data_IF_358051955731
#
_entry.id   IF_358051955731
#
_cell.length_a   1.000
_cell.length_b   1.000
_cell.length_c   1.000
_cell.angle_alpha   90.00
_cell.angle_beta   90.00
_cell.angle_gamma   90.00
#
_symmetry.space_group_name_H-M   'P 1'
#
loop_
_entity.id
_entity.type
_entity.pdbx_description
1 polymer ?
#
# COMPACT_ATOMS: atom_id res chain seq x y z
N UNK A 1 72.67 -61.19 25.85
CA UNK A 1 71.14 -60.16 25.06
C UNK A 1 71.07 -59.01 26.50
N UNK A 2 71.31 -57.76 25.74
CA UNK A 2 71.75 -56.82 26.21
C UNK A 2 70.72 -56.38 27.10
N UNK A 3 70.92 -56.07 28.79
CA UNK A 3 69.67 -55.59 29.56
C UNK A 3 69.67 -54.31 29.97
N UNK A 4 70.61 -53.07 28.87
CA UNK A 4 70.67 -52.17 29.58
C UNK A 4 69.83 -50.93 28.19
N UNK A 5 69.08 -51.89 27.41
CA UNK A 5 68.22 -51.16 26.49
C UNK A 5 67.17 -51.19 26.59
N UNK A 6 66.56 -51.78 27.95
CA UNK A 6 65.58 -52.17 28.41
C UNK A 6 65.20 -50.83 29.54
N UNK A 7 66.36 -50.34 30.24
CA UNK A 7 66.55 -48.82 30.99
C UNK A 7 65.76 -48.10 30.51
N UNK A 8 67.10 -47.51 29.29
CA UNK A 8 66.87 -46.57 28.66
C UNK A 8 65.55 -46.53 27.66
N UNK A 9 64.79 -47.60 27.33
CA UNK A 9 63.58 -47.31 27.22
C UNK A 9 62.05 -46.80 27.69
N UNK A 10 62.52 -47.77 28.98
CA UNK A 10 61.46 -46.78 30.30
C UNK A 10 61.45 -45.51 30.33
N UNK A 11 62.90 -44.92 30.46
CA UNK A 11 62.97 -43.26 30.36
C UNK A 11 62.19 -42.53 29.27
N UNK A 12 62.57 -42.73 27.58
CA UNK A 12 61.78 -42.82 27.22
C UNK A 12 60.17 -42.73 27.02
N UNK A 13 59.65 -43.26 27.55
CA UNK A 13 58.67 -43.69 27.64
C UNK A 13 58.08 -43.01 28.50
N UNK A 14 58.50 -42.68 30.01
CA UNK A 14 57.97 -41.50 30.48
C UNK A 14 58.13 -40.41 30.54
N UNK A 15 59.49 -39.85 29.91
CA UNK A 15 59.47 -38.86 29.21
C UNK A 15 57.91 -38.44 27.99
N UNK A 16 57.70 -39.22 27.53
CA UNK A 16 57.20 -39.41 26.17
C UNK A 16 55.54 -39.06 26.98
N UNK A 17 55.13 -39.68 28.07
CA UNK A 17 53.72 -39.69 28.85
C UNK A 17 53.48 -38.44 29.21
N UNK A 18 54.69 -37.45 29.79
CA UNK A 18 54.92 -36.77 30.57
C UNK A 18 54.38 -35.35 29.54
N UNK A 19 55.23 -35.55 28.30
CA UNK A 19 55.05 -34.74 27.40
C UNK A 19 53.89 -34.74 26.69
N UNK A 20 52.87 -35.77 26.64
CA UNK A 20 51.55 -35.60 26.26
C UNK A 20 50.76 -35.40 27.20
N UNK A 21 50.96 -35.32 28.55
CA UNK A 21 50.24 -34.66 29.71
C UNK A 21 50.20 -33.42 29.38
N UNK A 22 51.42 -32.85 29.39
CA UNK A 22 51.58 -31.10 29.52
C UNK A 22 50.98 -31.34 27.86
N UNK A 23 51.02 -31.29 27.29
CA UNK A 23 50.28 -31.25 25.54
C UNK A 23 48.43 -31.26 26.11
N UNK A 24 48.06 -31.85 26.55
CA UNK A 24 46.64 -31.99 27.25
C UNK A 24 46.60 -31.17 27.96
N UNK A 25 47.10 -31.14 29.07
CA UNK A 25 46.73 -29.54 29.77
C UNK A 25 46.67 -28.31 29.34
N UNK A 26 47.39 -27.74 28.04
CA UNK A 26 47.43 -26.99 27.73
C UNK A 26 46.67 -26.65 26.71
N UNK A 27 45.94 -27.71 26.14
CA UNK A 27 44.88 -27.68 24.99
C UNK A 27 43.75 -27.71 25.94
N UNK A 28 43.26 -28.39 27.25
CA UNK A 28 42.35 -28.23 27.57
C UNK A 28 42.23 -26.81 28.39
N UNK A 29 43.45 -25.63 28.80
CA UNK A 29 43.88 -24.30 29.41
C UNK A 29 43.28 -23.77 28.33
N UNK A 30 43.87 -23.74 26.79
CA UNK A 30 42.83 -22.80 25.81
C UNK A 30 41.27 -23.64 25.57
N UNK A 31 41.35 -24.49 25.33
CA UNK A 31 39.57 -25.05 25.36
C UNK A 31 38.97 -24.33 26.50
N UNK A 32 39.38 -24.41 27.65
CA UNK A 32 38.37 -23.32 28.57
C UNK A 32 38.75 -21.91 28.44
N UNK A 33 39.40 -21.23 28.16
CA UNK A 33 40.03 -19.56 27.65
C UNK A 33 38.89 -19.87 26.62
N UNK A 34 38.91 -20.63 25.49
CA UNK A 34 38.36 -20.41 23.97
C UNK A 34 36.54 -19.86 24.96
N UNK A 35 36.24 -21.64 25.18
CA UNK A 35 34.52 -21.37 25.68
C UNK A 35 34.46 -20.31 27.00
N UNK A 36 35.26 -20.10 27.93
CA UNK A 36 34.82 -18.76 28.45
C UNK A 36 34.90 -17.34 28.12
N UNK A 37 35.82 -17.16 26.57
CA UNK A 37 35.28 -16.06 26.04
C UNK A 37 34.32 -15.73 24.94
N UNK A 38 33.74 -17.47 24.49
CA UNK A 38 32.70 -17.46 23.38
C UNK A 38 31.72 -17.23 24.35
N UNK A 39 31.41 -17.59 25.56
CA UNK A 39 30.35 -17.47 26.82
C UNK A 39 30.00 -15.90 26.91
N UNK A 40 31.39 -15.27 27.33
CA UNK A 40 31.24 -13.80 27.63
C UNK A 40 30.66 -13.07 26.62
N UNK A 41 31.44 -13.46 25.27
CA UNK A 41 31.02 -12.45 24.06
C UNK A 41 29.58 -12.61 23.54
N UNK A 42 28.72 -13.96 24.07
CA UNK A 42 27.33 -14.47 24.03
C UNK A 42 26.64 -13.83 24.95
N UNK A 43 27.09 -13.39 26.03
CA UNK A 43 26.69 -12.55 27.38
C UNK A 43 26.72 -10.95 26.58
N UNK A 44 27.32 -10.68 26.22
CA UNK A 44 27.64 -9.42 26.01
C UNK A 44 26.58 -9.05 25.17
N UNK A 45 25.89 -9.88 23.79
CA UNK A 45 25.10 -9.28 23.12
C UNK A 45 24.32 -9.78 23.23
N UNK A 46 23.88 -10.67 24.44
CA UNK A 46 22.84 -10.65 24.83
C UNK A 46 22.01 -9.33 25.36
N UNK A 47 22.77 -9.01 26.72
CA UNK A 47 22.89 -7.49 27.13
C UNK A 47 22.48 -6.36 25.72
N UNK A 48 23.42 -6.29 25.09
CA UNK A 48 23.23 -5.26 23.69
C UNK A 48 21.62 -5.42 23.45
N UNK A 49 21.21 -6.88 23.44
CA UNK A 49 20.27 -7.22 22.22
C UNK A 49 19.41 -6.42 23.41
N UNK A 50 19.02 -7.06 24.44
CA UNK A 50 18.11 -6.48 25.73
C UNK A 50 17.99 -5.07 26.04
N UNK A 51 19.64 -4.11 25.81
CA UNK A 51 19.22 -2.88 25.86
C UNK A 51 18.47 -2.29 24.74
N UNK A 52 18.76 -2.67 22.94
CA UNK A 52 18.12 -2.27 21.92
C UNK A 52 16.34 -2.44 21.87
N UNK A 53 16.20 -3.41 22.41
CA UNK A 53 14.91 -3.81 22.69
C UNK A 53 14.12 -2.95 23.70
N UNK A 54 14.87 -2.68 24.78
CA UNK A 54 14.46 -1.37 26.10
C UNK A 54 14.63 -0.33 25.68
N UNK A 55 15.52 0.25 24.70
CA UNK A 55 15.41 1.50 24.13
C UNK A 55 14.09 1.71 23.08
N UNK A 56 14.49 0.67 22.46
CA UNK A 56 12.59 0.51 20.93
C UNK A 56 11.80 0.93 21.68
N UNK A 57 11.65 -0.17 23.26
CA UNK A 57 10.19 -0.53 23.73
C UNK A 57 9.69 1.30 24.25
N UNK A 58 10.75 1.87 25.08
CA UNK A 58 10.83 3.30 25.49
C UNK A 58 10.65 4.30 24.47
N UNK A 59 10.92 4.38 23.20
CA UNK A 59 11.12 5.35 22.03
C UNK A 59 9.74 5.25 21.70
N UNK A 60 9.22 3.85 21.36
CA UNK A 60 7.92 3.38 20.81
C UNK A 60 6.97 4.09 21.80
N UNK A 61 6.72 4.07 23.22
CA UNK A 61 6.04 3.88 24.40
C UNK A 61 5.92 5.54 24.44
N UNK A 62 7.12 6.37 24.53
CA UNK A 62 7.46 7.85 24.66
C UNK A 62 6.88 8.13 23.15
N UNK A 63 6.77 8.05 21.57
CA UNK A 63 5.99 8.22 20.68
C UNK A 63 4.80 7.94 20.20
N UNK A 64 4.35 6.75 21.15
CA UNK A 64 2.76 6.76 21.29
C UNK A 64 2.48 7.70 22.44
N UNK A 65 3.21 7.86 23.62
CA UNK A 65 2.21 9.37 24.67
C UNK A 65 2.26 10.14 24.04
N UNK A 66 3.35 11.10 23.34
CA UNK A 66 3.28 11.95 22.52
C UNK A 66 2.01 11.99 21.29
N UNK A 67 1.90 11.27 20.47
CA UNK A 67 0.79 10.93 19.57
C UNK A 67 -0.49 11.23 19.96
N UNK A 68 -0.26 9.97 21.55
CA UNK A 68 -1.74 10.35 22.19
C UNK A 68 -2.50 11.53 22.31
N UNK A 69 -1.20 12.36 22.69
CA UNK A 69 -1.56 13.83 23.34
C UNK A 69 -2.16 14.96 21.90
N UNK A 70 -1.07 14.89 20.94
CA UNK A 70 -0.97 15.26 19.55
C UNK A 70 -2.19 15.05 18.85
N UNK A 71 -2.73 13.86 18.89
CA UNK A 71 -4.08 13.33 18.79
C UNK A 71 -5.41 13.98 19.26
N UNK A 72 -5.51 14.28 20.31
CA UNK A 72 -6.73 15.17 21.07
C UNK A 72 -6.36 16.39 20.59
N UNK A 73 -5.55 17.17 20.29
CA UNK A 73 -5.18 18.63 20.00
C UNK A 73 -5.83 18.60 18.17
N UNK A 74 -5.38 17.61 17.68
CA UNK A 74 -5.77 16.98 16.24
C UNK A 74 -7.05 17.15 15.84
N UNK A 75 -7.69 16.07 16.83
CA UNK A 75 -9.01 15.84 16.74
C UNK A 75 -9.83 16.99 17.28
N UNK A 76 -9.57 17.89 18.57
CA UNK A 76 -10.48 19.18 18.50
C UNK A 76 -10.37 20.16 17.70
N UNK A 77 -9.08 20.34 17.09
CA UNK A 77 -8.93 21.52 15.81
C UNK A 77 -9.67 20.84 14.62
N UNK A 78 -10.35 19.41 14.54
CA UNK A 78 -10.85 19.03 13.43
C UNK A 78 -12.34 18.97 13.85
N UNK A 79 -12.92 18.97 14.76
CA UNK A 79 -14.32 19.66 15.27
C UNK A 79 -14.45 20.89 15.14
N UNK A 80 -13.42 21.84 15.09
CA UNK A 80 -13.51 23.31 15.42
C UNK A 80 -13.40 23.94 13.33
N UNK A 81 -12.73 23.11 12.71
CA UNK A 81 -12.59 23.70 11.54
C UNK A 81 -13.11 22.96 10.30
N UNK A 82 -13.85 21.50 10.90
CA UNK A 82 -14.40 20.88 9.96
C UNK A 82 -13.57 19.80 9.09
N UNK A 83 -14.00 18.80 8.21
CA UNK A 83 -13.26 18.20 7.49
C UNK A 83 -13.38 19.06 5.88
N UNK A 84 -12.19 19.01 5.27
CA UNK A 84 -12.17 20.03 4.03
C UNK A 84 -12.98 18.63 2.95
N UNK A 85 -14.41 18.00 2.92
CA UNK A 85 -14.34 17.54 2.06
C UNK A 85 -14.73 17.90 0.50
N UNK A 86 -14.64 17.28 -0.09
CA UNK A 86 -14.66 17.40 -2.15
C UNK A 86 -16.13 17.33 -2.23
N UNK A 87 -16.89 18.14 -2.56
CA UNK A 87 -18.01 17.99 -3.38
C UNK A 87 -17.95 17.15 -4.22
N UNK A 88 -19.49 16.64 -4.85
CA UNK A 88 -19.70 15.10 -5.11
C UNK A 88 -19.02 15.45 -6.94
N UNK A 89 -19.71 16.78 -7.70
CA UNK A 89 -18.66 16.46 -8.67
C UNK A 89 -17.14 17.01 -8.65
N UNK A 90 -16.30 17.07 -7.92
CA UNK A 90 -15.17 17.16 -7.65
C UNK A 90 -13.99 15.61 -6.84
N UNK A 91 -14.95 15.38 -6.24
CA UNK A 91 -15.17 14.08 -6.21
C UNK A 91 -15.07 13.11 -6.76
N UNK A 92 -15.87 12.99 -8.06
CA UNK A 92 -16.26 12.31 -9.32
C UNK A 92 -14.91 12.62 -9.71
N UNK A 93 -14.84 13.42 -10.48
CA UNK A 93 -13.69 13.88 -11.64
C UNK A 93 -12.24 13.38 -10.85
N UNK A 94 -12.01 13.53 -9.79
CA UNK A 94 -10.68 12.85 -9.16
C UNK A 94 -10.77 11.08 -8.94
N UNK A 95 -11.84 10.64 -9.14
CA UNK A 95 -12.01 9.32 -9.22
C UNK A 95 -12.07 8.77 -10.68
N UNK A 96 -12.80 9.16 -11.37
CA UNK A 96 -13.15 8.71 -12.64
C UNK A 96 -11.89 9.04 -13.66
N UNK A 97 -11.61 10.26 -13.32
CA UNK A 97 -10.33 10.81 -14.62
C UNK A 97 -8.90 11.59 -13.71
N UNK A 98 -8.30 10.43 -12.59
CA UNK A 98 -7.06 10.64 -12.00
C UNK A 98 -6.12 11.41 -12.53
N UNK A 99 -6.11 12.73 -12.22
CA UNK A 99 -4.28 13.30 -13.08
C UNK A 99 -5.16 14.11 -14.04
N UNK A 100 -6.48 14.09 -14.45
CA UNK A 100 -7.34 15.05 -15.76
C UNK A 100 -7.32 16.64 -14.67
N UNK A 101 -6.85 17.71 -15.06
CA UNK A 101 -7.63 18.40 -14.15
C UNK A 101 -8.60 19.96 -15.31
N UNK A 102 -8.17 19.58 -16.34
CA UNK A 102 -9.22 20.18 -17.35
C UNK A 102 -10.05 19.40 -18.12
N UNK A 103 -10.97 18.67 -17.16
CA UNK A 103 -12.13 17.46 -18.04
C UNK A 103 -13.01 18.57 -18.78
N UNK A 104 -13.34 18.48 -19.98
CA UNK A 104 -14.58 18.86 -20.65
C UNK A 104 -15.88 18.94 -19.74
N UNK A 105 -16.18 17.89 -19.35
CA UNK A 105 -17.37 17.81 -18.61
C UNK A 105 -17.81 18.55 -17.41
N UNK A 106 -16.33 19.13 -17.01
CA UNK A 106 -16.19 20.69 -15.84
C UNK A 106 -17.16 21.82 -16.76
N UNK A 107 -16.46 21.99 -17.76
CA UNK A 107 -16.60 23.45 -18.26
C UNK A 107 -17.62 22.80 -19.30
N UNK A 108 -18.71 21.99 -19.14
CA UNK A 108 -20.12 21.75 -19.69
C UNK A 108 -20.85 22.98 -19.44
N UNK A 109 -21.56 24.10 -20.37
CA UNK A 109 -22.28 24.57 -19.88
C UNK A 109 -23.85 24.43 -19.93
N UNK A 110 -23.96 24.54 -18.67
CA UNK A 110 -25.42 24.39 -18.19
C UNK A 110 -26.48 24.32 -19.59
N UNK A 111 -27.17 23.83 -19.92
CA UNK A 111 -27.54 24.02 -21.25
C UNK A 111 -27.64 24.87 -22.16
N UNK A 112 -27.30 24.92 -23.29
CA UNK A 112 -27.28 25.90 -24.07
C UNK A 112 -29.04 26.20 -24.55
N UNK A 113 -29.73 26.73 -23.86
CA UNK A 113 -31.30 26.93 -24.17
C UNK A 113 -31.28 27.39 -25.18
N UNK A 114 -30.57 28.24 -25.95
CA UNK A 114 -31.14 29.47 -27.26
C UNK A 114 -30.02 29.55 -28.21
N UNK A 115 -29.40 28.21 -28.51
CA UNK A 115 -28.83 28.65 -29.50
C UNK A 115 -29.44 26.84 -30.34
N UNK A 116 -29.34 27.31 -32.20
CA UNK A 116 -30.35 26.74 -33.05
C UNK A 116 -29.28 25.14 -33.00
N UNK A 117 -30.63 24.05 -32.89
CA UNK A 117 -29.69 23.15 -32.64
C UNK A 117 -29.12 22.44 -34.22
N UNK A 118 -28.14 22.25 -33.81
CA UNK A 118 -27.04 21.99 -34.74
C UNK A 118 -27.35 19.95 -35.03
N UNK A 119 -27.43 19.80 -36.43
CA UNK A 119 -26.80 18.35 -36.73
C UNK A 119 -26.42 17.05 -35.22
N UNK A 120 -25.27 18.13 -35.16
CA UNK A 120 -24.33 17.22 -34.11
C UNK A 120 -25.34 17.12 -32.34
N UNK A 121 -26.13 17.93 -32.17
CA UNK A 121 -27.05 17.90 -30.90
C UNK A 121 -28.10 17.05 -31.52
N UNK A 122 -28.26 16.86 -32.73
CA UNK A 122 -29.80 15.80 -33.01
C UNK A 122 -28.64 14.37 -32.54
N UNK A 123 -27.92 14.31 -33.48
CA UNK A 123 -27.01 13.36 -33.49
C UNK A 123 -26.61 12.47 -32.47
N UNK A 124 -26.42 13.48 -30.95
CA UNK A 124 -25.91 13.46 -29.76
C UNK A 124 -27.45 12.85 -28.84
N UNK A 125 -28.58 13.66 -29.03
CA UNK A 125 -30.09 13.09 -28.59
C UNK A 125 -29.88 11.60 -29.36
N UNK A 126 -29.70 11.25 -30.48
CA UNK A 126 -30.14 10.24 -30.96
C UNK A 126 -29.25 8.60 -30.34
N UNK A 127 -28.14 9.46 -30.03
CA UNK A 127 -27.08 8.54 -29.45
C UNK A 127 -27.47 8.38 -27.77
N UNK A 128 -27.56 9.10 -27.36
CA UNK A 128 -28.20 8.96 -26.06
C UNK A 128 -29.73 7.96 -25.93
N UNK A 129 -30.44 7.97 -26.99
CA UNK A 129 -31.41 7.10 -26.71
C UNK A 129 -30.96 5.52 -27.17
N UNK A 130 -29.46 5.19 -28.36
CA UNK A 130 -28.91 4.49 -28.03
C UNK A 130 -28.05 3.92 -26.79
N UNK A 131 -27.81 4.77 -25.78
CA UNK A 131 -27.08 4.43 -24.91
C UNK A 131 -28.31 3.80 -23.57
N UNK A 132 -29.26 4.25 -23.58
CA UNK A 132 -30.91 3.54 -22.90
C UNK A 132 -31.36 2.70 -23.41
N UNK A 133 -30.92 2.13 -24.39
CA UNK A 133 -31.78 0.84 -24.67
C UNK A 133 -30.15 -0.09 -24.59
N UNK A 134 -30.84 -0.91 -23.48
CA UNK A 134 -30.02 -2.08 -22.62
C UNK A 134 -29.05 -2.97 -23.68
N UNK A 135 -29.89 -3.55 -24.94
CA UNK A 135 -29.23 -4.28 -25.56
C UNK A 135 -28.02 -3.76 -26.33
N UNK A 136 -28.48 -2.65 -26.45
CA UNK A 136 -27.40 -1.87 -27.71
C UNK A 136 -26.23 -1.41 -26.56
N UNK A 137 -26.55 -1.17 -25.05
CA UNK A 137 -25.33 -0.60 -24.94
C UNK A 137 -24.36 -1.96 -24.30
N UNK A 138 -25.29 -3.10 -24.18
CA UNK A 138 -24.66 -4.18 -23.41
C UNK A 138 -23.62 -4.92 -24.96
N UNK A 139 -24.31 -5.18 -26.24
CA UNK A 139 -23.58 -5.15 -27.42
C UNK A 139 -22.31 -3.68 -28.10
N UNK A 140 -22.83 -2.91 -27.73
CA UNK A 140 -21.63 -1.59 -27.42
C UNK A 140 -20.01 -2.05 -27.16
N UNK A 141 -20.65 -2.37 -25.45
CA UNK A 141 -19.37 -2.56 -24.54
C UNK A 141 -18.75 -3.82 -24.83
N UNK A 142 -19.67 -4.86 -25.49
CA UNK A 142 -18.71 -6.54 -26.29
C UNK A 142 -18.42 -6.28 -27.30
N UNK A 143 -18.47 -5.31 -28.28
CA UNK A 143 -18.34 -4.95 -29.81
C UNK A 143 -16.58 -4.49 -29.03
N UNK A 144 -16.77 -3.83 -28.33
CA UNK A 144 -15.40 -2.63 -28.03
C UNK A 144 -14.12 -3.54 -27.64
N UNK A 145 -14.56 -3.80 -26.51
CA UNK A 145 -13.59 -4.82 -25.98
C UNK A 145 -13.73 -6.33 -27.01
N UNK A 146 -13.86 -6.55 -27.73
CA UNK A 146 -13.23 -7.94 -28.93
C UNK A 146 -12.59 -7.11 -30.01
N UNK A 147 -12.33 -5.67 -29.76
CA UNK A 147 -10.96 -5.37 -30.53
C UNK A 147 -10.11 -5.03 -29.87
N UNK A 148 -9.06 -5.55 -30.97
CA UNK A 148 -7.47 -5.73 -30.30
C UNK A 148 -6.61 -4.16 -30.17
N UNK A 149 -7.10 -3.67 -30.85
CA UNK A 149 -6.82 -2.11 -30.40
C UNK A 149 -7.20 -1.41 -29.42
N UNK A 150 -8.56 -1.88 -28.67
CA UNK A 150 -8.96 -1.41 -27.65
C UNK A 150 -8.10 -1.40 -26.37
N UNK A 151 -7.76 -1.04 -26.06
CA UNK A 151 -5.98 -1.01 -24.77
C UNK A 151 -7.00 -1.01 -23.31
N UNK A 152 -6.37 -0.64 -22.14
CA UNK A 152 -6.95 -0.85 -20.63
C UNK A 152 -7.37 0.64 -20.63
N UNK A 153 -6.36 1.83 -21.61
CA UNK A 153 -6.65 3.36 -21.07
C UNK A 153 -7.96 3.21 -21.71
N UNK A 154 -8.00 2.90 -22.84
CA UNK A 154 -9.41 3.40 -23.49
C UNK A 154 -10.76 2.78 -23.42
N UNK A 155 -10.60 1.19 -22.22
CA UNK A 155 -11.61 0.60 -21.06
C UNK A 155 -12.10 1.20 -19.78
N UNK A 156 -10.75 2.21 -19.64
CA UNK A 156 -11.22 2.76 -18.58
C UNK A 156 -11.68 4.04 -18.63
N UNK A 157 -11.17 4.64 -19.59
CA UNK A 157 -12.18 5.59 -20.21
C UNK A 157 -13.54 5.42 -20.30
N UNK A 158 -14.29 4.64 -21.54
CA UNK A 158 -15.03 4.49 -21.85
C UNK A 158 -15.99 4.15 -20.24
N UNK A 159 -15.30 2.94 -19.69
CA UNK A 159 -16.31 3.43 -18.44
C UNK A 159 -16.53 4.11 -17.79
N UNK A 160 -15.87 5.08 -17.69
CA UNK A 160 -15.67 6.55 -16.85
C UNK A 160 -16.40 6.88 -17.43
N UNK A 161 -16.75 7.54 -18.86
CA UNK A 161 -17.67 8.14 -19.37
C UNK A 161 -19.16 7.60 -19.41
N UNK A 162 -19.26 6.42 -19.34
CA UNK A 162 -20.22 5.95 -19.43
C UNK A 162 -21.10 5.96 -17.92
N UNK A 163 -20.57 6.03 -16.77
CA UNK A 163 -20.78 6.24 -15.89
C UNK A 163 -21.39 7.70 -15.63
N UNK A 164 -20.64 8.29 -16.18
CA UNK A 164 -21.29 10.28 -16.01
C UNK A 164 -22.53 10.03 -16.55
N UNK A 165 -22.40 9.42 -18.34
CA UNK A 165 -24.09 9.66 -19.01
C UNK A 165 -25.11 8.57 -17.71
N UNK A 166 -24.94 7.94 -17.04
CA UNK A 166 -25.82 6.88 -16.30
C UNK A 166 -25.90 7.38 -15.03
N UNK A 167 -24.83 8.23 -13.98
CA UNK A 167 -25.39 8.41 -13.16
C UNK A 167 -26.49 9.10 -12.57
N UNK A 168 -27.08 9.90 -13.70
CA UNK A 168 -28.63 10.08 -12.82
C UNK A 168 -29.34 8.91 -13.37
N UNK A 169 -29.50 7.91 -13.93
CA UNK A 169 -30.27 6.21 -14.07
C UNK A 169 -30.04 5.12 -13.62
N UNK A 170 -28.85 5.53 -12.06
CA UNK A 170 -28.50 4.63 -11.03
C UNK A 170 -29.29 3.40 -11.51
N UNK A 171 -30.89 2.84 -11.33
CA UNK A 171 -31.38 1.73 -11.40
C UNK A 171 -30.97 0.84 -13.03
N UNK A 172 -30.97 2.11 -14.31
CA UNK A 172 -30.56 1.36 -15.22
C UNK A 172 -29.42 1.10 -15.06
N UNK A 173 -28.07 2.24 -14.67
CA UNK A 173 -26.87 1.39 -14.64
C UNK A 173 -26.39 0.25 -14.11
N UNK A 174 -27.09 0.00 -12.44
CA UNK A 174 -27.12 -1.45 -11.77
C UNK A 174 -27.69 -2.13 -12.72
N UNK A 175 -28.79 -2.34 -13.20
CA UNK A 175 -28.75 -3.51 -14.15
C UNK A 175 -27.62 -3.89 -15.02
N UNK A 176 -27.50 -2.61 -16.15
CA UNK A 176 -26.10 -3.05 -16.74
C UNK A 176 -25.10 -3.80 -16.25
N UNK A 177 -24.95 -3.19 -15.14
CA UNK A 177 -23.29 -3.70 -14.74
C UNK A 177 -23.63 -4.75 -13.93
N UNK A 178 -24.90 -5.41 -13.60
CA UNK A 178 -25.29 -6.66 -13.38
C UNK A 178 -25.27 -7.27 -14.65
N UNK A 179 -25.82 -7.40 -15.59
CA UNK A 179 -25.57 -8.27 -16.78
C UNK A 179 -24.20 -8.30 -17.31
N UNK A 180 -23.44 -7.27 -17.59
CA UNK A 180 -21.97 -7.39 -17.53
C UNK A 180 -20.94 -8.33 -16.62
N UNK A 181 -21.33 -8.12 -15.53
CA UNK A 181 -20.43 -8.57 -14.45
C UNK A 181 -21.26 -10.04 -14.66
N UNK A 182 -22.08 -10.69 -14.99
CA UNK A 182 -23.03 -12.00 -15.11
C UNK A 182 -21.92 -12.44 -16.02
N UNK A 183 -21.80 -11.68 -17.03
CA UNK A 183 -20.74 -12.52 -18.51
C UNK A 183 -19.71 -12.35 -18.04
N UNK A 184 -18.89 -11.66 -17.35
CA UNK A 184 -17.52 -11.65 -16.72
C UNK A 184 -17.61 -13.01 -15.52
N UNK A 185 -18.27 -13.32 -14.88
CA UNK A 185 -18.39 -14.64 -14.21
C UNK A 185 -18.41 -15.79 -15.15
N UNK A 186 -19.16 -16.05 -16.02
CA UNK A 186 -19.46 -17.00 -17.07
C UNK A 186 -18.18 -17.38 -17.71
N UNK A 187 -17.54 -16.06 -18.17
CA UNK A 187 -16.17 -16.01 -18.58
C UNK A 187 -15.20 -16.80 -17.81
N UNK A 188 -15.13 -15.92 -16.65
CA UNK A 188 -14.21 -16.29 -15.64
C UNK A 188 -13.93 -17.73 -15.35
N UNK A 189 -15.61 -17.96 -14.98
CA UNK A 189 -15.44 -19.95 -14.68
C UNK A 189 -14.87 -20.43 -15.57
N UNK A 190 -14.99 -20.20 -16.68
CA UNK A 190 -14.28 -20.79 -18.57
C UNK A 190 -12.80 -20.99 -17.98
N UNK A 191 -12.29 -20.12 -17.28
CA UNK A 191 -10.15 -19.96 -17.19
C UNK A 191 -10.00 -20.97 -16.38
N UNK A 192 -8.35 -21.12 -16.66
CA UNK A 192 -7.67 -21.77 -15.71
C UNK A 192 -8.04 -21.78 -14.22
N UNK A 193 -7.73 -19.89 -14.17
CA UNK A 193 -7.58 -19.72 -12.77
C UNK A 193 -9.11 -18.63 -12.21
N UNK A 194 -10.07 -19.27 -12.10
CA UNK A 194 -11.37 -18.56 -12.09
C UNK A 194 -11.49 -17.34 -10.61
N UNK A 195 -10.37 -17.54 -9.83
CA UNK A 195 -10.66 -16.67 -8.39
C UNK A 195 -9.76 -15.76 -8.80
N UNK A 196 -8.55 -15.27 -9.61
CA UNK A 196 -8.43 -14.07 -10.24
C UNK A 196 -9.59 -13.21 -10.64
N UNK A 197 -10.52 -13.17 -11.11
CA UNK A 197 -11.66 -12.53 -11.38
C UNK A 197 -11.64 -11.56 -10.35
N UNK A 198 -11.84 -9.98 -11.26
CA UNK A 198 -11.60 -8.42 -9.81
C UNK A 198 -10.87 -8.66 -9.14
N UNK A 199 -9.58 -8.79 -9.39
CA UNK A 199 -8.07 -8.89 -8.89
C UNK A 199 -7.65 -7.22 -9.56
N UNK A 200 -7.34 -7.09 -10.85
CA UNK A 200 -7.24 -5.99 -11.36
C UNK A 200 -8.07 -5.86 -12.49
N UNK A 201 -8.50 -4.03 -12.96
CA UNK A 201 -9.26 -3.62 -13.59
C UNK A 201 -8.66 -4.03 -15.33
N UNK A 202 -9.29 -4.86 -15.60
CA UNK A 202 -8.62 -5.24 -16.91
C UNK A 202 -9.90 -5.36 -17.70
N UNK A 203 -11.18 -4.34 -17.60
CA UNK A 203 -12.59 -4.67 -18.22
C UNK A 203 -13.33 -3.94 -18.20
N UNK A 204 -13.92 -2.85 -19.50
CA UNK A 204 -15.29 -1.80 -18.71
C UNK A 204 -15.81 -2.49 -18.09
N UNK A 205 -16.42 -3.45 -17.75
CA UNK A 205 -17.41 -3.76 -16.40
C UNK A 205 -16.76 -3.81 -14.86
N UNK A 206 -15.54 -4.19 -15.25
CA UNK A 206 -14.57 -4.01 -14.01
C UNK A 206 -14.28 -2.72 -13.56
N UNK A 207 -13.75 -1.59 -14.07
CA UNK A 207 -14.17 -0.10 -13.95
C UNK A 207 -15.01 0.74 -13.57
N UNK A 208 -16.62 -0.20 -14.11
CA UNK A 208 -17.75 0.54 -14.40
C UNK A 208 -18.11 0.12 -12.80
N UNK A 209 -17.74 -0.91 -12.23
CA UNK A 209 -18.15 -1.87 -10.65
C UNK A 209 -17.34 -0.95 -10.03
N UNK A 210 -15.97 -0.49 -9.90
CA UNK A 210 -15.04 1.09 -9.13
C UNK A 210 -16.02 2.49 -9.12
N UNK A 211 -16.32 2.77 -10.28
CA UNK A 211 -17.12 3.91 -10.54
C UNK A 211 -18.67 3.62 -9.89
N UNK A 212 -19.18 2.70 -9.76
CA UNK A 212 -20.44 2.59 -9.69
C UNK A 212 -20.02 2.33 -7.73
N UNK A 213 -19.06 1.87 -7.54
CA UNK A 213 -19.16 2.11 -6.12
C UNK A 213 -18.94 3.35 -5.21
N UNK A 214 -17.92 3.97 -6.26
CA UNK A 214 -17.43 5.75 -5.52
C UNK A 214 -19.02 6.39 -5.59
N UNK A 215 -19.47 6.34 -6.39
CA UNK A 215 -20.77 6.92 -6.69
C UNK A 215 -21.91 6.83 -5.27
N UNK A 216 -22.03 5.49 -5.00
CA UNK A 216 -22.67 4.98 -4.10
C UNK A 216 -22.26 4.92 -2.44
N UNK A 217 -20.98 5.14 -2.49
CA UNK A 217 -20.26 5.55 -1.44
C UNK A 217 -19.87 6.71 -0.82
N UNK A 218 -20.45 7.67 -1.96
CA UNK A 218 -19.78 9.06 -1.26
C UNK A 218 -20.79 9.85 -0.57
N UNK A 219 -21.76 9.63 0.03
CA UNK A 219 -22.50 9.86 1.50
C UNK A 219 -21.88 8.99 2.35
N UNK A 220 -21.44 7.84 2.11
CA UNK A 220 -21.36 7.31 3.62
C UNK A 220 -19.27 7.67 3.56
N UNK A 221 -18.90 7.72 2.55
CA UNK A 221 -17.45 8.66 2.84
C UNK A 221 -17.70 10.01 3.14
N UNK A 222 -18.41 10.58 3.22
CA UNK A 222 -18.47 12.19 3.21
C UNK A 222 -19.11 12.17 4.70
N UNK A 223 -19.96 11.56 5.29
CA UNK A 223 -20.56 11.90 6.55
C UNK A 223 -20.43 10.68 7.77
N UNK A 224 -19.72 9.24 7.24
CA UNK A 224 -19.57 8.42 8.24
C UNK A 224 -17.86 8.13 8.35
N UNK A 225 -17.23 7.55 7.02
CA UNK A 225 -15.94 7.44 7.08
C UNK A 225 -14.35 8.66 6.93
N UNK A 226 -15.22 9.62 6.36
CA UNK A 226 -14.20 10.79 6.23
C UNK A 226 -13.62 11.55 6.71
N UNK A 227 -14.21 11.73 8.15
CA UNK A 227 -13.54 12.30 9.63
C UNK A 227 -12.19 11.17 9.88
N UNK A 228 -12.69 9.94 10.18
CA UNK A 228 -11.69 8.92 10.40
C UNK A 228 -10.58 9.49 9.33
N UNK A 229 -10.82 8.60 8.13
CA UNK A 229 -9.74 8.80 7.50
C UNK A 229 -8.95 10.04 7.12
N UNK A 230 -9.56 11.50 6.96
CA UNK A 230 -8.54 12.72 7.07
C UNK A 230 -8.20 12.60 8.68
N UNK A 231 -8.44 12.39 9.87
CA UNK A 231 -7.50 11.81 11.23
C UNK A 231 -6.47 11.32 10.82
N UNK A 232 -6.33 10.43 10.60
CA UNK A 232 -5.42 9.08 10.04
C UNK A 232 -4.46 9.87 9.24
N UNK A 233 -5.19 10.73 8.26
CA UNK A 233 -4.53 11.28 7.42
C UNK A 233 -3.30 12.19 7.83
N UNK A 234 -4.21 13.15 8.85
CA UNK A 234 -3.54 14.36 9.79
C UNK A 234 -2.33 13.84 10.96
N UNK A 235 -2.74 12.74 11.23
CA UNK A 235 -1.67 11.73 12.49
C UNK A 235 -0.69 11.24 11.51
N UNK A 236 -0.79 10.66 10.62
CA UNK A 236 0.70 10.32 9.74
C UNK A 236 1.59 12.01 9.28
N UNK A 237 0.86 12.67 9.00
CA UNK A 237 1.16 14.20 8.56
C UNK A 237 2.29 14.60 9.77
N UNK A 238 1.24 14.55 10.59
CA UNK A 238 1.84 15.12 12.04
C UNK A 238 3.29 14.38 12.63
N UNK A 239 3.57 13.38 12.94
CA UNK A 239 4.16 12.58 12.91
C UNK A 239 5.53 12.41 12.07
N UNK A 240 5.36 12.72 10.82
CA UNK A 240 6.43 12.51 9.65
C UNK A 240 6.64 14.43 9.84
N UNK A 241 5.95 15.19 10.12
CA UNK A 241 6.85 16.80 9.83
C UNK A 241 7.09 16.79 11.56
N UNK A 242 7.07 15.87 12.68
CA UNK A 242 7.48 16.12 13.86
C UNK A 242 9.15 15.66 13.69
N UNK A 243 9.46 14.93 12.75
CA UNK A 243 11.23 14.59 12.16
C UNK A 243 11.83 15.56 11.10
N UNK A 244 13.18 15.23 10.81
CA UNK A 244 13.24 15.87 10.12
C UNK A 244 13.23 15.31 8.82
N UNK A 245 12.60 16.22 7.51
CA UNK A 245 12.44 15.64 6.34
C UNK A 245 13.50 16.31 4.91
N UNK A 246 13.94 15.48 4.52
CA UNK A 246 15.03 15.76 3.49
C UNK A 246 14.06 16.44 2.26
N UNK A 247 14.37 17.97 2.25
CA UNK A 247 13.85 18.87 1.42
C UNK A 247 13.84 18.17 -0.18
N UNK A 248 14.88 17.58 -0.72
CA UNK A 248 15.05 16.69 -1.85
C UNK A 248 14.75 15.57 -2.08
N UNK A 249 14.97 14.77 -1.35
CA UNK A 249 14.94 13.56 -1.13
C UNK A 249 12.99 13.13 -0.90
N UNK A 250 12.68 13.47 0.36
CA UNK A 250 11.51 13.55 0.39
C UNK A 250 11.52 12.30 1.96
N UNK A 251 12.87 11.72 1.80
CA UNK A 251 12.71 10.87 3.07
C UNK A 251 12.99 11.70 4.29
N UNK A 252 12.63 10.47 5.51
CA UNK A 252 12.08 11.32 7.03
C UNK A 252 12.02 10.62 7.61
N UNK A 253 12.39 11.02 8.75
CA UNK A 253 13.43 10.14 10.33
C UNK A 253 12.40 9.83 10.95
N UNK A 254 10.47 9.95 10.09
CA UNK A 254 9.55 9.01 11.09
C UNK A 254 8.66 8.50 9.81
N UNK A 255 9.45 7.90 8.53
CA UNK A 255 8.58 7.84 7.39
C UNK A 255 7.91 6.17 8.04
N UNK A 256 6.87 5.94 7.83
CA UNK A 256 6.82 4.48 8.21
C UNK A 256 6.69 3.25 6.55
N UNK A 257 7.55 3.95 5.74
CA UNK A 257 7.64 3.33 4.81
C UNK A 257 9.37 3.09 5.25
N UNK A 258 9.80 1.89 5.01
CA UNK A 258 11.52 1.66 4.85
C UNK A 258 12.28 2.05 4.05
N UNK A 259 11.92 1.83 2.45
CA UNK A 259 12.38 2.95 1.47
C UNK A 259 12.32 4.51 1.61
N UNK A 260 11.81 5.08 2.36
CA UNK A 260 11.55 6.50 2.52
C UNK A 260 12.17 6.86 3.93
N UNK A 261 12.63 5.75 4.60
CA UNK A 261 13.22 6.07 6.38
C UNK A 261 14.86 6.72 5.79
N UNK A 262 14.40 8.37 6.53
CA UNK A 262 15.87 8.67 7.07
C UNK A 262 17.14 8.13 8.11
N UNK A 263 17.80 7.25 7.29
CA UNK A 263 18.84 6.32 8.42
C UNK A 263 19.60 7.04 9.05
N UNK A 264 20.22 8.18 8.60
CA UNK A 264 21.45 8.83 8.60
C UNK A 264 21.23 9.87 10.42
N UNK A 265 21.96 9.94 11.56
CA UNK A 265 21.73 10.68 12.75
C UNK A 265 22.09 11.81 12.76
N UNK A 266 21.13 13.04 12.24
CA UNK A 266 21.25 14.21 12.43
C UNK A 266 20.80 15.00 13.46
N UNK A 267 21.99 15.42 14.03
CA UNK A 267 21.78 16.02 15.18
C UNK A 267 21.33 17.44 14.95
N UNK A 268 20.00 17.69 15.57
CA UNK A 268 19.27 19.06 15.18
C UNK A 268 18.43 19.63 16.40
N UNK A 269 18.63 20.91 16.84
CA UNK A 269 18.31 21.32 17.93
C UNK A 269 16.98 21.94 17.54
N UNK A 270 15.56 22.06 18.28
CA UNK A 270 14.56 22.47 17.97
C UNK A 270 14.41 24.08 18.54
#
# INVERSE_FOLDING_TARGET
MKPYVLSTAMIVITITILIVVVLLIIVLIVYRRKSTQAEREYKRIQIQMDTLESNVRMECKQAFAELQTDMTDITADLENAGIPTLDHVNYIMKVFFPGVTDHPILNAPKVRMNTPHTNYDAAMLQFEQLINNKYFLLMFIETLESQKTFNIRDKVNVASLLMIVLMNKMPYATDILKCLLLRLIDKSVTSKHPQLMLRRTDSVVEKMLTNYMALCMYDYLKECAGSSLFLLFKAIKHQIEKGLVDAITHDARYSLSEEKLLREQIEHHV
#
